data_IF_982076753488
#
_entry.id   IF_982076753488
#
_cell.length_a   1.000
_cell.length_b   1.000
_cell.length_c   1.000
_cell.angle_alpha   90.00
_cell.angle_beta   90.00
_cell.angle_gamma   90.00
#
_symmetry.space_group_name_H-M   'P 1'
#
loop_
_entity.id
_entity.type
_entity.pdbx_description
1 polymer ?
#
# COMPACT_ATOMS: atom_id res chain seq x y z
N UNK A 1 -1.99 1.12 21.25
CA UNK A 1 -2.65 2.67 21.33
C UNK A 1 -2.17 3.29 19.99
N UNK A 2 -2.19 3.22 18.48
CA UNK A 2 -1.38 3.30 17.58
C UNK A 2 -1.12 4.98 17.27
N UNK A 3 -0.36 5.67 17.24
CA UNK A 3 -0.47 7.16 16.81
C UNK A 3 -1.38 7.12 16.19
N UNK A 4 -2.26 7.79 15.92
CA UNK A 4 -3.00 8.12 14.91
C UNK A 4 -2.45 9.19 13.92
N UNK A 5 -1.95 8.79 13.21
CA UNK A 5 -1.44 9.52 11.74
C UNK A 5 -2.60 9.61 10.98
N UNK A 6 -2.81 10.95 10.84
CA UNK A 6 -3.72 11.38 10.00
C UNK A 6 -3.80 11.06 8.34
N UNK A 7 -4.38 9.85 8.51
CA UNK A 7 -4.25 9.44 6.85
C UNK A 7 -5.34 10.58 5.62
N UNK A 8 -4.64 10.94 4.98
CA UNK A 8 -5.75 11.36 4.08
C UNK A 8 -6.47 9.97 3.64
N UNK A 9 -7.93 10.70 2.43
CA UNK A 9 -8.98 10.53 2.31
C UNK A 9 -8.23 9.04 1.36
N UNK A 10 -7.47 8.97 -0.08
CA UNK A 10 -6.79 7.78 -0.59
C UNK A 10 -6.56 6.95 0.49
N UNK A 11 -5.29 7.50 0.81
CA UNK A 11 -4.45 6.70 2.03
C UNK A 11 -5.64 6.05 2.88
N UNK A 12 -6.73 6.14 3.31
CA UNK A 12 -7.55 5.71 4.02
C UNK A 12 -8.31 4.72 3.65
N UNK A 13 -8.83 4.89 2.01
CA UNK A 13 -9.26 4.17 1.04
C UNK A 13 -8.51 2.72 0.74
N UNK A 14 -7.23 3.08 0.54
CA UNK A 14 -6.10 1.81 0.36
C UNK A 14 -5.87 0.96 1.72
N UNK A 15 -5.78 1.91 2.65
CA UNK A 15 -5.64 1.21 3.78
C UNK A 15 -6.94 -0.49 4.39
N UNK A 16 -7.94 0.55 4.22
CA UNK A 16 -8.83 -0.38 4.00
C UNK A 16 -9.28 -1.94 3.22
N UNK A 17 -8.52 -1.27 1.81
CA UNK A 17 -8.63 -2.15 0.87
C UNK A 17 -7.36 -3.37 0.97
N UNK A 18 -6.79 -2.41 1.63
CA UNK A 18 -5.02 -3.75 2.01
C UNK A 18 -5.96 -4.47 3.70
N UNK A 19 -6.29 -4.01 3.72
CA UNK A 19 -6.56 -5.19 5.38
C UNK A 19 -7.77 -5.92 5.13
N UNK A 20 -8.65 -5.59 4.14
CA UNK A 20 -9.57 -6.40 3.50
C UNK A 20 -8.59 -7.90 2.88
N UNK A 21 -8.19 -7.37 2.07
CA UNK A 21 -7.03 -8.28 1.01
C UNK A 21 -6.31 -9.65 2.12
N UNK A 22 -5.26 -8.58 2.78
CA UNK A 22 -5.04 -9.45 3.89
C UNK A 22 -5.47 -9.68 4.68
N UNK A 23 -6.14 -10.95 5.12
CA UNK A 23 -7.24 -11.21 5.79
C UNK A 23 -6.57 -12.00 6.85
N UNK A 24 -5.85 -12.35 7.19
CA UNK A 24 -5.11 -13.15 8.04
C UNK A 24 -4.36 -11.78 9.49
N UNK A 25 -5.05 -12.43 10.37
CA UNK A 25 -5.24 -11.54 11.28
C UNK A 25 -3.60 -11.71 12.44
N UNK A 26 -2.49 -12.75 12.13
CA UNK A 26 -1.25 -12.94 12.33
C UNK A 26 -0.36 -11.42 11.67
N UNK A 27 -0.48 -11.02 10.64
CA UNK A 27 -0.18 -9.96 10.39
C UNK A 27 -0.42 -8.60 10.68
N UNK A 28 1.21 -8.14 11.31
CA UNK A 28 0.49 -6.34 11.29
C UNK A 28 -0.20 -5.86 10.41
N UNK A 29 -0.79 -4.35 10.59
CA UNK A 29 -1.06 -3.24 9.07
C UNK A 29 0.08 -3.18 8.45
N UNK A 30 1.44 -3.12 9.12
CA UNK A 30 2.53 -2.67 8.36
C UNK A 30 3.33 -3.54 7.28
N UNK A 31 3.01 -4.76 7.66
CA UNK A 31 3.61 -6.06 7.19
C UNK A 31 2.54 -6.12 6.39
N UNK A 32 1.26 -5.68 6.18
CA UNK A 32 0.24 -6.03 5.43
C UNK A 32 0.62 -4.83 3.75
N UNK A 33 1.14 -3.58 4.29
CA UNK A 33 1.28 -2.44 3.27
C UNK A 33 2.86 -3.13 2.88
N UNK A 34 3.81 -3.04 3.32
CA UNK A 34 5.06 -3.94 3.18
C UNK A 34 4.90 -5.00 1.76
N UNK A 35 3.99 -6.17 2.28
CA UNK A 35 3.80 -6.80 1.15
C UNK A 35 3.06 -6.49 0.04
N UNK A 36 2.41 -5.66 0.17
CA UNK A 36 1.33 -4.82 -0.93
C UNK A 36 2.36 -4.34 -1.46
N UNK A 37 3.51 -3.69 -1.29
CA UNK A 37 4.27 -2.95 -1.95
C UNK A 37 5.60 -3.71 -2.87
N UNK A 38 5.58 -4.90 -1.77
CA UNK A 38 6.85 -5.92 -2.80
C UNK A 38 5.82 -6.23 -3.91
N UNK A 39 4.31 -6.38 -4.20
CA UNK A 39 3.77 -7.38 -4.91
C UNK A 39 3.54 -5.91 -6.08
N UNK A 40 3.41 -4.81 -5.32
CA UNK A 40 2.93 -3.87 -6.80
C UNK A 40 4.57 -3.71 -7.42
N UNK A 41 5.44 -3.64 -7.03
CA UNK A 41 6.64 -3.25 -7.54
C UNK A 41 7.27 -4.59 -8.93
N UNK A 42 7.17 -5.65 -8.04
CA UNK A 42 7.02 -6.69 -8.86
C UNK A 42 6.50 -7.00 -9.99
N UNK A 43 4.91 -6.28 -10.12
CA UNK A 43 3.80 -6.29 -11.26
C UNK A 43 4.19 -4.87 -12.24
N UNK A 44 4.77 -3.74 -11.92
CA UNK A 44 5.59 -3.09 -12.72
C UNK A 44 6.80 -3.03 -13.40
N UNK A 45 7.93 -4.34 -12.67
CA UNK A 45 9.23 -4.38 -13.43
C UNK A 45 8.83 -5.47 -14.13
N UNK A 46 7.72 -6.62 -13.90
CA UNK A 46 7.55 -7.42 -14.94
C UNK A 46 6.42 -6.56 -16.51
N UNK A 47 6.38 -5.90 -16.01
CA UNK A 47 5.38 -5.18 -17.28
C UNK A 47 4.07 -5.73 -17.41
N UNK A 48 3.65 -6.31 -16.03
CA UNK A 48 2.29 -7.33 -15.98
C UNK A 48 0.91 -6.07 -16.01
N UNK A 49 1.02 -5.00 -16.59
CA UNK A 49 0.08 -4.22 -17.06
C UNK A 49 -0.52 -4.02 -18.61
N UNK A 50 -1.85 -4.28 -18.74
CA UNK A 50 -2.21 -4.33 -19.90
C UNK A 50 -2.43 -3.06 -21.22
N UNK A 51 -1.41 -1.96 -20.12
CA UNK A 51 -2.01 -0.62 -21.32
C UNK A 51 -1.41 0.68 -20.06
N UNK A 52 -1.07 1.90 -20.46
CA UNK A 52 -0.29 2.91 -19.95
C UNK A 52 -0.98 3.60 -18.89
N UNK A 53 -1.89 3.22 -19.10
CA UNK A 53 -3.23 4.13 -18.13
C UNK A 53 -3.49 2.87 -16.58
N UNK A 54 -3.29 1.15 -17.16
CA UNK A 54 -3.21 0.73 -15.93
C UNK A 54 -1.89 0.70 -15.66
N UNK A 55 -0.99 0.99 -16.34
CA UNK A 55 0.39 1.24 -15.65
C UNK A 55 0.57 2.48 -14.59
N UNK A 56 -0.23 3.82 -14.89
CA UNK A 56 -0.08 5.14 -14.02
C UNK A 56 -0.82 4.38 -12.51
N UNK A 57 -2.42 3.85 -12.56
CA UNK A 57 -3.02 3.56 -11.75
C UNK A 57 -1.54 2.42 -10.96
N UNK A 58 -1.42 1.23 -10.99
CA UNK A 58 -0.23 0.71 -10.25
C UNK A 58 0.45 1.25 -9.95
N UNK A 59 1.39 2.49 -10.61
CA UNK A 59 2.50 3.48 -10.05
C UNK A 59 1.71 4.79 -8.81
N UNK A 60 0.24 4.98 -9.03
CA UNK A 60 -0.32 6.01 -8.26
C UNK A 60 -0.78 5.04 -6.68
N UNK A 61 -0.91 3.88 -7.13
CA UNK A 61 -0.78 2.84 -5.93
C UNK A 61 0.11 2.47 -5.10
N UNK A 62 1.47 2.50 -6.01
CA UNK A 62 2.52 2.34 -5.27
C UNK A 62 3.41 3.58 -4.30
N UNK A 63 2.76 4.26 -4.56
CA UNK A 63 2.92 6.03 -3.96
C UNK A 63 2.26 6.19 -2.82
N UNK A 64 1.14 5.53 -2.96
CA UNK A 64 0.06 5.67 -1.50
C UNK A 64 1.15 4.99 -0.58
N UNK A 65 1.30 3.53 -0.81
CA UNK A 65 1.72 2.54 0.04
C UNK A 65 2.93 3.16 0.78
N UNK A 66 3.90 3.75 -0.35
CA UNK A 66 4.98 4.26 -0.29
C UNK A 66 4.61 5.53 1.22
N UNK A 67 3.56 6.34 1.17
CA UNK A 67 2.95 7.10 2.30
C UNK A 67 2.63 6.55 3.64
N UNK A 68 2.15 5.08 3.23
CA UNK A 68 1.17 4.47 4.35
C UNK A 68 2.41 3.87 5.48
N UNK A 69 3.59 2.79 3.93
CA UNK A 69 4.74 2.32 5.11
C UNK A 69 5.51 3.62 5.91
N UNK A 70 5.92 5.06 5.07
CA UNK A 70 6.20 5.91 5.91
C UNK A 70 5.78 6.40 7.66
N UNK A 71 4.37 6.89 7.07
CA UNK A 71 3.52 6.67 8.20
C UNK A 71 3.06 5.67 9.28
N UNK A 72 3.54 4.25 8.88
CA UNK A 72 3.31 3.21 9.78
C UNK A 72 4.89 2.75 10.21
N UNK A 73 5.89 3.71 9.73
CA UNK A 73 7.59 3.26 10.45
C UNK A 73 7.91 4.03 11.31
N UNK A 74 7.14 5.45 11.50
CA UNK A 74 7.65 6.24 13.12
C UNK A 74 8.77 6.77 12.35
N UNK A 75 9.35 7.47 11.43
CA UNK A 75 10.60 7.84 10.84
C UNK A 75 10.16 9.46 10.95
N UNK A 76 10.44 10.38 12.05
CA UNK A 76 10.25 11.60 12.24
C UNK A 76 11.43 12.05 11.24
#
# INVERSE_FOLDING_TARGET
>A
MDTIMKLNNEELQVAQRIDSYFRCNDMSFREKVFHAMLITSHELEAHHFGNEYERQRVMQFARVLDGLLQKTTGVI
#
